data_IF_635034460194
#
_entry.id   IF_635034460194
#
_cell.length_a   1.000
_cell.length_b   1.000
_cell.length_c   1.000
_cell.angle_alpha   90.00
_cell.angle_beta   90.00
_cell.angle_gamma   90.00
#
_symmetry.space_group_name_H-M   'P 1'
#
loop_
_entity.id
_entity.type
_entity.pdbx_description
1 polymer ?
#
# COMPACT_ATOMS: atom_id res chain seq x y z
N UNK A 1 -6.09 4.83 -3.51
CA UNK A 1 -6.66 4.17 -2.64
C UNK A 1 -7.06 2.42 -3.50
N UNK A 2 -8.37 2.36 -3.73
CA UNK A 2 -8.78 1.21 -4.40
C UNK A 2 -7.81 0.15 -4.90
N UNK A 3 -6.91 1.14 -5.80
CA UNK A 3 -5.84 -0.17 -6.49
C UNK A 3 -4.66 -1.15 -5.17
N UNK A 4 -4.51 -0.71 -4.41
CA UNK A 4 -3.92 -0.95 -3.09
C UNK A 4 -4.75 -2.10 -2.26
N UNK A 5 -6.25 -1.94 -2.46
CA UNK A 5 -7.06 -3.00 -1.50
C UNK A 5 -7.07 -4.11 -2.65
N UNK A 6 -7.11 -3.97 -4.38
CA UNK A 6 -7.67 -4.77 -4.96
C UNK A 6 -6.10 -5.74 -4.85
N UNK A 7 -4.59 -4.77 -4.96
CA UNK A 7 -3.33 -6.17 -5.25
C UNK A 7 -3.60 -6.55 -4.07
N UNK A 8 -4.01 -6.24 -3.07
CA UNK A 8 -3.68 -6.99 -1.54
C UNK A 8 -4.83 -8.47 -1.83
N UNK A 9 -6.41 -7.96 -2.14
CA UNK A 9 -6.83 -9.01 -2.20
C UNK A 9 -6.42 -10.28 -3.31
N UNK A 10 -6.03 -9.71 -4.56
CA UNK A 10 -5.60 -10.59 -5.69
C UNK A 10 -4.21 -11.19 -5.24
N UNK A 11 -3.36 -10.63 -4.43
CA UNK A 11 -2.18 -11.03 -3.91
C UNK A 11 -2.25 -11.56 -2.95
N UNK A 12 -2.89 -12.44 -1.42
CA UNK A 12 -3.32 -12.41 -0.40
C UNK A 12 -3.22 -14.05 -0.72
N UNK A 13 -3.69 -14.64 -1.73
CA UNK A 13 -3.39 -16.05 -1.63
C UNK A 13 -2.02 -16.44 -2.36
N UNK A 14 -1.07 -15.81 -2.30
CA UNK A 14 -0.01 -16.09 -3.07
C UNK A 14 1.35 -15.68 -1.91
N UNK A 15 0.99 -15.17 -1.15
CA UNK A 15 1.69 -14.38 -0.02
C UNK A 15 2.46 -15.36 0.77
N UNK A 16 2.12 -17.05 0.84
CA UNK A 16 2.33 -18.41 1.14
C UNK A 16 2.94 -19.58 0.33
N UNK A 17 2.42 -19.55 -0.97
CA UNK A 17 2.34 -19.93 -2.16
C UNK A 17 2.90 -19.26 -3.41
N UNK A 18 3.96 -19.18 -3.16
CA UNK A 18 5.32 -18.39 -4.05
C UNK A 18 4.66 -18.60 -6.27
N UNK A 19 3.99 -17.94 -6.16
CA UNK A 19 3.56 -17.72 -7.74
C UNK A 19 4.51 -16.91 -8.89
N UNK A 20 5.08 -17.62 -9.44
CA UNK A 20 6.27 -17.22 -10.50
C UNK A 20 5.55 -17.10 -11.89
N UNK A 21 4.60 -16.66 -12.47
CA UNK A 21 3.87 -16.26 -13.68
C UNK A 21 3.06 -14.89 -13.50
N UNK A 22 2.65 -14.28 -14.66
CA UNK A 22 2.06 -13.75 -14.79
C UNK A 22 0.09 -14.47 -15.21
N UNK A 23 -0.05 -15.86 -15.40
CA UNK A 23 -1.34 -16.06 -15.86
C UNK A 23 -1.48 -17.12 -14.67
N UNK A 24 -2.57 -16.32 -14.13
CA UNK A 24 -3.84 -17.09 -13.10
C UNK A 24 -5.02 -16.07 -13.06
N UNK A 25 -6.44 -16.51 -12.51
CA UNK A 25 -7.19 -15.66 -12.78
C UNK A 25 -7.08 -14.43 -11.36
N UNK A 26 -7.73 -13.39 -11.28
CA UNK A 26 -6.91 -12.29 -10.69
C UNK A 26 -8.03 -12.31 -9.22
N UNK A 27 -9.57 -12.94 -9.23
CA UNK A 27 -10.63 -13.20 -7.99
C UNK A 27 -10.44 -14.45 -8.41
N UNK A 28 -10.87 -14.80 -6.66
CA UNK A 28 -10.89 -16.86 -6.62
C UNK A 28 -11.49 -16.59 -5.21
N UNK A 29 -12.38 -17.82 -4.71
CA UNK A 29 -12.68 -18.16 -3.78
C UNK A 29 -12.10 -18.18 -2.53
N UNK A 30 -10.20 -18.08 -2.91
CA UNK A 30 -8.98 -18.44 -1.95
C UNK A 30 -8.73 -16.67 -1.42
N UNK A 31 -9.50 -16.09 -2.34
CA UNK A 31 -9.04 -14.05 -2.11
C UNK A 31 -9.44 -13.83 -0.94
N UNK A 32 -8.43 -13.33 0.05
CA UNK A 32 -9.90 -12.19 0.93
C UNK A 32 -8.35 -10.75 1.12
N UNK A 33 -9.37 -9.83 2.06
CA UNK A 33 -8.63 -8.69 2.48
C UNK A 33 -7.53 -9.26 3.14
N UNK A 34 -6.56 -8.27 3.61
CA UNK A 34 -5.17 -8.77 4.85
C UNK A 34 -4.99 -6.89 5.44
N UNK A 35 -4.07 -7.16 6.03
CA UNK A 35 -4.04 -6.19 7.04
C UNK A 35 -3.19 -5.08 6.31
N UNK A 36 -2.87 -5.35 4.97
CA UNK A 36 -2.51 -3.61 3.93
C UNK A 36 -3.92 -3.31 3.54
N UNK A 37 -5.21 -4.31 3.21
CA UNK A 37 -6.35 -3.50 3.31
C UNK A 37 -6.97 -2.61 4.16
N UNK A 38 -7.03 -3.72 5.48
CA UNK A 38 -6.99 -3.09 6.59
C UNK A 38 -6.78 -1.70 6.89
N UNK A 39 -5.35 -1.86 7.44
CA UNK A 39 -4.45 -0.51 7.39
C UNK A 39 -4.54 0.31 6.40
N UNK A 40 -4.51 0.26 5.08
CA UNK A 40 -4.86 1.47 4.09
C UNK A 40 -6.25 2.02 4.43
N UNK A 41 -7.37 1.26 4.79
CA UNK A 41 -8.56 1.60 5.18
C UNK A 41 -8.76 2.93 6.82
N UNK A 42 -8.16 2.01 7.16
CA UNK A 42 -7.45 2.54 9.09
C UNK A 42 -6.84 4.01 8.38
N UNK A 43 -5.77 4.27 7.66
CA UNK A 43 -5.22 5.27 7.57
C UNK A 43 -5.81 6.13 6.69
N UNK A 44 -7.60 6.15 5.38
CA UNK A 44 -8.41 6.73 4.78
C UNK A 44 -9.23 7.51 5.98
N UNK A 45 -9.40 6.30 6.93
CA UNK A 45 -10.44 6.69 8.09
C UNK A 45 -9.84 7.73 9.05
N UNK A 46 -8.61 7.79 8.97
CA UNK A 46 -7.80 8.94 9.80
C UNK A 46 -7.62 10.59 9.18
N UNK A 47 -7.23 10.06 7.72
CA UNK A 47 -7.23 11.59 7.02
C UNK A 47 -9.20 11.98 6.91
N UNK A 48 -10.26 11.08 6.61
CA UNK A 48 -11.13 12.04 6.71
C UNK A 48 -11.55 12.67 8.17
N UNK A 49 -11.20 11.68 9.19
CA UNK A 49 -11.56 12.23 10.68
C UNK A 49 -10.91 14.01 10.67
N UNK A 50 -9.85 14.19 10.06
CA UNK A 50 -8.93 14.90 10.23
C UNK A 50 -9.67 16.35 9.27
N UNK A 51 -10.68 16.24 8.87
CA UNK A 51 -11.50 17.05 7.86
C UNK A 51 -10.41 18.43 7.19
N UNK A 52 -9.21 18.07 7.32
CA UNK A 52 -8.01 18.95 6.23
C UNK A 52 -7.10 19.58 7.17
N UNK A 53 -7.29 19.72 8.18
CA UNK A 53 -6.27 19.51 9.61
C UNK A 53 -5.66 18.79 9.88
N UNK A 54 -4.74 18.29 9.20
CA UNK A 54 -3.71 17.11 10.10
C UNK A 54 -2.49 17.72 11.31
N UNK A 55 -2.87 18.37 11.67
CA UNK A 55 -2.46 18.53 13.16
C UNK A 55 -2.07 17.21 13.81
N UNK A 56 -3.44 17.03 14.12
CA UNK A 56 -3.71 15.51 15.22
C UNK A 56 -3.37 14.12 13.75
N UNK A 57 -2.87 14.18 13.28
CA UNK A 57 -3.40 13.17 11.98
C UNK A 57 -2.12 11.61 12.70
N UNK A 58 -1.35 12.09 13.38
CA UNK A 58 -0.93 10.97 13.87
C UNK A 58 -1.62 10.21 15.38
N UNK A 59 -2.01 11.06 16.11
CA UNK A 59 -3.32 10.74 16.78
C UNK A 59 -4.32 9.88 16.16
N UNK A 60 -5.13 10.78 15.14
CA UNK A 60 -5.83 9.94 14.50
C UNK A 60 -5.49 8.24 13.98
N UNK A 61 -4.70 8.20 13.37
CA UNK A 61 -4.07 7.61 12.54
C UNK A 61 -3.97 6.23 13.61
N UNK A 62 -2.99 6.29 14.82
CA UNK A 62 -2.80 5.27 15.98
C UNK A 62 -4.32 5.02 16.67
N UNK A 63 -5.81 5.81 16.58
CA UNK A 63 -7.07 5.19 17.03
C UNK A 63 -7.80 5.02 16.07
N UNK A 64 -7.75 5.25 14.60
CA UNK A 64 -7.98 4.40 13.66
C UNK A 64 -7.29 2.56 12.99
N UNK A 65 -6.49 2.92 13.24
CA UNK A 65 -5.69 1.17 13.38
C UNK A 65 -5.48 0.53 14.58
N UNK A 66 -6.13 0.64 15.60
CA UNK A 66 -6.20 0.06 17.02
C UNK A 66 -7.99 -0.69 16.70
N UNK A 67 -8.60 0.74 16.11
CA UNK A 67 -10.43 0.04 15.71
C UNK A 67 -10.35 -0.83 15.21
N UNK A 68 -9.79 -0.65 13.88
CA UNK A 68 -10.06 -1.40 12.84
C UNK A 68 -8.65 -2.92 13.48
N UNK A 69 -7.70 -2.69 12.95
CA UNK A 69 -7.07 -4.15 13.94
C UNK A 69 -7.47 -4.23 14.75
N UNK A 70 -7.95 -4.42 15.79
CA UNK A 70 -8.83 -5.08 17.21
C UNK A 70 -10.15 -5.53 16.40
N UNK A 71 -10.92 -5.26 15.45
CA UNK A 71 -11.76 -5.71 14.73
C UNK A 71 -12.12 -6.76 14.26
N UNK A 72 -10.73 -6.79 13.18
CA UNK A 72 -10.48 -7.72 11.92
C UNK A 72 -9.02 -8.56 12.74
N UNK A 73 -8.99 -9.02 13.60
CA UNK A 73 -7.88 -9.61 14.15
C UNK A 73 -6.85 -10.95 13.19
N UNK A 74 -7.82 -11.46 12.66
CA UNK A 74 -7.23 -12.27 11.89
C UNK A 74 -6.62 -11.92 10.30
N UNK A 75 -6.36 -10.51 9.71
CA UNK A 75 -6.06 -10.52 8.73
C UNK A 75 -4.39 -10.20 8.44
N UNK A 76 -4.08 -10.88 9.21
CA UNK A 76 -2.23 -11.28 9.06
C UNK A 76 -1.08 -10.25 9.46
N UNK A 77 -1.63 -9.50 10.41
CA UNK A 77 -0.69 -8.53 10.78
C UNK A 77 0.41 -9.48 11.74
N UNK A 78 1.82 -8.49 10.82
CA UNK A 78 2.64 -9.08 11.56
C UNK A 78 2.85 -9.43 13.43
N UNK A 79 3.35 -9.96 14.04
CA UNK A 79 3.87 -9.96 15.40
C UNK A 79 3.52 -9.34 16.03
N UNK A 80 4.64 -8.23 16.00
CA UNK A 80 5.38 -6.95 16.75
C UNK A 80 3.82 -6.09 16.35
N UNK A 81 3.67 -5.96 15.24
CA UNK A 81 2.42 -4.93 15.26
C UNK A 81 1.17 -5.23 15.91
N UNK A 82 0.88 -6.84 15.61
CA UNK A 82 -0.71 -7.22 16.34
C UNK A 82 0.01 -6.73 18.25
N UNK A 83 0.67 -6.91 18.78
CA UNK A 83 1.03 -6.34 20.17
C UNK A 83 0.58 -4.95 20.32
N UNK A 84 1.09 -4.16 19.01
CA UNK A 84 1.12 -2.81 18.97
C UNK A 84 -0.22 -2.63 19.20
N UNK A 85 -0.96 -3.30 18.06
CA UNK A 85 -2.91 -3.22 17.85
C UNK A 85 -3.24 -3.04 19.39
N UNK A 86 -2.64 -3.55 20.29
CA UNK A 86 -3.42 -4.44 21.82
C UNK A 86 -3.18 -3.78 22.86
N UNK A 87 -2.00 -2.68 22.73
CA UNK A 87 -1.32 -1.97 23.38
C UNK A 87 -2.07 -0.52 23.89
N UNK A 88 -2.11 0.09 25.46
CA UNK A 88 -2.85 1.12 25.91
C UNK A 88 -2.29 2.14 24.93
N UNK A 89 -1.17 2.53 25.37
CA UNK A 89 -0.46 3.49 24.79
C UNK A 89 0.55 3.24 23.56
N UNK A 90 0.23 3.28 22.32
CA UNK A 90 1.42 2.38 21.89
C UNK A 90 2.42 3.60 21.28
N UNK A 91 3.86 3.04 20.79
CA UNK A 91 4.37 3.79 20.41
C UNK A 91 5.38 3.04 19.06
N UNK A 92 6.29 4.08 18.18
CA UNK A 92 7.32 3.54 17.61
C UNK A 92 7.90 2.21 17.94
N UNK A 93 8.33 1.25 17.23
CA UNK A 93 9.37 -0.15 18.33
C UNK A 93 10.39 0.26 16.49
N UNK A 94 10.97 0.99 16.08
CA UNK A 94 11.87 0.38 15.21
C UNK A 94 12.02 0.20 13.95
N UNK A 95 10.48 -0.87 13.44
CA UNK A 95 10.12 -1.08 12.17
C UNK A 95 10.52 -0.77 10.93
N UNK A 96 11.30 -1.12 10.06
CA UNK A 96 11.11 -1.39 8.60
C UNK A 96 10.50 -1.78 7.91
N UNK A 97 9.80 -2.56 8.41
CA UNK A 97 8.77 -3.18 7.73
C UNK A 97 7.86 -2.75 6.71
N UNK A 98 7.49 -3.56 5.61
CA UNK A 98 6.73 -2.81 4.19
C UNK A 98 5.51 -2.40 4.68
N UNK A 99 4.99 -2.98 5.97
CA UNK A 99 3.88 -2.60 6.51
C UNK A 99 3.81 -1.21 6.69
N UNK A 100 4.70 -0.44 6.72
CA UNK A 100 4.64 1.28 6.52
C UNK A 100 4.34 1.58 4.95
N UNK A 101 4.76 1.07 3.80
CA UNK A 101 4.40 1.40 2.40
C UNK A 101 2.94 0.92 1.87
N UNK A 102 2.86 -0.24 2.40
CA UNK A 102 1.18 -0.80 2.19
C UNK A 102 0.30 -0.04 2.66
N UNK A 103 -0.27 0.85 3.42
CA UNK A 103 -1.00 1.33 3.63
C UNK A 103 -0.95 3.21 3.54
N UNK A 104 0.21 3.60 2.76
CA UNK A 104 0.08 5.17 2.74
C UNK A 104 -0.55 5.66 1.30
N UNK A 105 -0.89 4.76 0.81
CA UNK A 105 -1.60 5.47 -0.48
C UNK A 105 -3.03 6.15 -0.73
N UNK A 106 -3.30 6.50 0.42
CA UNK A 106 -4.82 6.93 0.70
C UNK A 106 -4.11 9.21 0.72
N UNK A 107 -3.07 8.81 1.34
CA UNK A 107 -1.93 10.03 1.77
C UNK A 107 -2.11 10.85 0.60
N UNK A 108 -1.45 10.25 -0.64
CA UNK A 108 -1.18 11.21 -1.74
C UNK A 108 -2.44 11.91 -2.98
N UNK A 109 -3.80 10.97 -2.53
CA UNK A 109 -5.29 11.51 -2.36
C UNK A 109 -5.63 12.88 -1.82
N UNK A 110 -4.86 12.88 -0.87
CA UNK A 110 -5.49 14.15 -0.08
C UNK A 110 -3.94 15.35 0.15
N UNK A 111 -3.07 14.77 0.13
CA UNK A 111 -1.55 16.31 -0.35
C UNK A 111 -1.60 16.94 -1.48
N UNK A 112 -1.46 17.85 -1.31
CA UNK A 112 -1.92 19.67 -2.29
C UNK A 112 -0.34 19.71 -3.00
N UNK A 113 0.66 18.96 -1.97
CA UNK A 113 2.12 18.83 -2.50
C UNK A 113 2.74 17.82 -2.42
N UNK A 114 4.12 17.86 -3.32
CA UNK A 114 5.03 16.86 -2.93
C UNK A 114 5.30 16.73 -1.36
N UNK A 115 6.06 18.25 -0.59
CA UNK A 115 6.30 18.02 0.73
C UNK A 115 5.41 17.88 1.51
N UNK A 116 4.25 18.38 1.48
CA UNK A 116 2.63 17.69 2.11
C UNK A 116 2.76 16.36 1.95
N UNK A 117 2.55 15.53 1.05
CA UNK A 117 3.07 14.70 0.72
C UNK A 117 3.77 13.90 1.86
N UNK A 118 4.92 13.95 1.77
CA UNK A 118 5.94 13.08 1.90
C UNK A 118 5.65 14.02 3.61
N UNK A 119 5.38 14.82 4.46
CA UNK A 119 4.99 15.20 5.82
C UNK A 119 3.83 14.46 6.43
N UNK A 120 3.04 14.26 5.38
CA UNK A 120 1.41 13.18 5.85
C UNK A 120 1.78 11.62 6.17
N UNK A 121 2.44 11.67 4.52
CA UNK A 121 3.63 10.07 4.57
C UNK A 121 4.17 9.79 5.94
N UNK A 122 5.06 10.53 6.73
CA UNK A 122 5.82 10.06 7.58
C UNK A 122 4.55 10.38 8.86
N UNK A 123 3.79 11.71 8.98
CA UNK A 123 2.74 11.36 10.19
C UNK A 123 2.45 10.11 10.54
N UNK A 124 1.64 9.39 9.32
CA UNK A 124 0.79 7.95 9.34
C UNK A 124 1.63 6.57 10.21
N UNK A 125 3.21 7.00 9.39
CA UNK A 125 4.10 5.80 9.13
C UNK A 125 4.79 5.99 10.67
N UNK A 126 5.52 7.20 11.08
CA UNK A 126 6.18 7.22 12.56
C UNK A 126 5.34 6.68 14.01
N UNK A 127 4.29 6.22 13.87
CA UNK A 127 3.34 5.56 14.96
C UNK A 127 4.01 4.74 15.16
N UNK A 128 4.03 3.62 14.26
CA UNK A 128 4.64 2.37 14.53
C UNK A 128 6.18 2.20 13.97
N UNK A 129 6.43 2.61 12.89
CA UNK A 129 7.77 2.21 11.69
C UNK A 129 8.14 3.76 11.91
N UNK A 130 9.45 4.10 12.65
CA UNK A 130 9.86 5.13 12.68
C UNK A 130 11.78 4.93 12.44
N UNK A 131 11.87 3.51 12.00
CA UNK A 131 13.23 3.55 11.71
C UNK A 131 13.64 3.95 10.10
N UNK A 132 14.24 4.53 9.80
CA UNK A 132 14.51 5.32 8.70
C UNK A 132 14.26 5.06 7.43
N UNK A 133 14.84 3.21 7.08
CA UNK A 133 13.93 2.50 5.82
C UNK A 133 12.21 2.25 5.93
N UNK A 134 12.30 1.96 6.99
CA UNK A 134 10.66 2.37 7.47
C UNK A 134 9.81 3.52 6.74
N UNK A 135 9.93 5.01 7.19
CA UNK A 135 10.25 6.23 6.81
C UNK A 135 9.98 6.44 5.03
N UNK A 136 11.62 5.71 5.16
CA UNK A 136 12.24 5.87 3.41
C UNK A 136 11.33 5.36 2.44
N UNK A 137 10.38 3.46 2.76
CA UNK A 137 9.50 3.34 2.23
C UNK A 137 8.47 3.78 1.81
N UNK A 138 7.80 4.46 3.14
CA UNK A 138 6.62 4.57 3.17
C UNK A 138 6.37 6.24 1.82
N UNK A 139 7.28 6.84 2.13
CA UNK A 139 7.70 8.05 1.22
C UNK A 139 7.85 8.02 0.14
N UNK A 140 8.45 6.76 -0.30
CA UNK A 140 8.76 6.46 -1.73
C UNK A 140 7.48 6.16 -2.76
N UNK A 141 6.34 5.35 -1.87
CA UNK A 141 5.19 4.83 -2.09
C UNK A 141 4.21 5.72 -2.09
N UNK A 142 4.48 6.62 -1.14
CA UNK A 142 3.07 7.78 -1.40
C UNK A 142 3.52 8.84 -2.44
N UNK A 143 5.39 9.19 -2.97
CA UNK A 143 5.31 9.99 -3.66
C UNK A 143 5.33 9.31 -5.63
N UNK A 144 5.63 8.44 -5.11
CA UNK A 144 5.18 7.76 -6.75
C UNK A 144 3.70 7.48 -6.44
N UNK A 145 2.61 7.29 -5.73
CA UNK A 145 1.31 7.41 -6.02
C UNK A 145 0.93 9.02 -6.63
N UNK A 146 1.58 9.82 -5.49
CA UNK A 146 1.26 11.14 -5.75
C UNK A 146 1.60 11.59 -7.14
N UNK A 147 2.90 11.57 -7.62
CA UNK A 147 3.30 11.92 -8.64
C UNK A 147 2.48 11.52 -9.95
N UNK A 148 1.87 10.07 -9.67
CA UNK A 148 1.10 9.14 -11.04
C UNK A 148 -0.18 10.17 -10.93
N UNK A 149 -1.24 10.60 -9.65
CA UNK A 149 -2.09 11.37 -9.64
C UNK A 149 -2.05 12.83 -10.29
N UNK A 150 -0.81 13.53 -10.24
CA UNK A 150 -0.37 14.86 -10.89
C UNK A 150 0.23 14.93 -12.29
N UNK A 151 -0.25 13.56 -13.10
CA UNK A 151 0.51 13.36 -14.23
C UNK A 151 1.20 13.24 -14.61
N UNK A 152 2.56 12.77 -13.42
CA UNK A 152 4.05 12.26 -14.27
C UNK A 152 3.87 11.54 -14.92
N UNK A 153 4.75 11.48 -15.72
CA UNK A 153 5.22 10.13 -16.75
C UNK A 153 5.99 9.03 -15.66
N UNK A 154 6.03 7.95 -16.03
CA UNK A 154 6.70 6.72 -15.79
C UNK A 154 8.10 7.17 -15.52
N UNK A 155 8.78 7.88 -16.13
CA UNK A 155 10.58 7.93 -16.26
C UNK A 155 10.50 8.98 -15.22
N UNK A 156 9.20 10.20 -15.17
CA UNK A 156 9.76 11.40 -13.84
C UNK A 156 9.63 10.61 -12.34
N UNK A 157 8.28 9.51 -12.54
CA UNK A 157 8.56 8.84 -11.30
C UNK A 157 9.65 8.07 -10.74
N UNK A 158 9.94 7.26 -11.63
CA UNK A 158 11.22 6.45 -11.30
C UNK A 158 12.61 7.74 -11.22
N UNK A 159 12.81 8.42 -12.25
CA UNK A 159 13.55 9.84 -11.53
C UNK A 159 13.58 9.97 -10.40
N UNK A 160 12.45 10.38 -10.17
CA UNK A 160 12.10 11.15 -8.72
C UNK A 160 12.15 9.80 -7.28
N UNK A 161 12.46 8.76 -7.45
CA UNK A 161 12.81 8.10 -6.28
C UNK A 161 14.01 7.61 -6.59
N UNK A 162 14.71 7.29 -7.63
CA UNK A 162 15.74 6.94 -7.86
C UNK A 162 16.95 8.29 -7.13
N UNK A 163 16.93 9.83 -7.45
CA UNK A 163 17.35 10.85 -6.88
C UNK A 163 17.24 10.61 -5.41
N UNK A 164 16.39 9.78 -4.40
CA UNK A 164 16.51 10.38 -2.98
C UNK A 164 16.31 8.85 -2.40
N UNK A 165 15.49 8.08 -2.98
CA UNK A 165 14.92 6.83 -2.12
C UNK A 165 15.68 5.41 -2.68
N UNK A 166 15.41 4.86 -4.30
CA UNK A 166 15.71 3.36 -3.99
C UNK A 166 16.00 3.44 -5.69
N UNK A 167 17.57 2.42 -6.02
CA UNK A 167 17.78 2.58 -6.77
C UNK A 167 16.73 0.99 -7.56
N UNK A 168 16.81 1.53 -9.12
CA UNK A 168 15.45 0.75 -10.16
C UNK A 168 16.25 0.72 -10.99
N UNK A 169 17.62 0.00 -11.04
CA UNK A 169 18.33 -0.84 -12.23
C UNK A 169 18.07 -2.26 -12.46
N UNK A 170 16.90 -3.03 -12.03
CA UNK A 170 16.69 -4.18 -12.32
C UNK A 170 15.57 -4.27 -12.88
N UNK A 171 15.07 -5.47 -13.87
CA UNK A 171 14.08 -6.06 -14.22
C UNK A 171 13.79 -7.02 -13.62
N UNK A 172 12.21 -6.89 -13.34
CA UNK A 172 11.17 -7.55 -12.70
C UNK A 172 11.37 -9.66 -13.01
N UNK A 173 11.47 -9.61 -14.57
CA UNK A 173 12.09 -10.62 -15.22
C UNK A 173 13.49 -11.21 -14.62
N UNK A 174 14.09 -10.49 -14.45
CA UNK A 174 15.77 -11.14 -13.96
C UNK A 174 15.70 -11.46 -12.64
N UNK A 175 15.07 -10.28 -11.56
CA UNK A 175 14.95 -11.08 -10.07
C UNK A 175 14.00 -12.13 -9.69
N UNK A 176 12.66 -12.11 -10.15
CA UNK A 176 11.66 -13.64 -10.10
C UNK A 176 12.18 -14.63 -10.28
N UNK A 177 13.26 -15.28 -10.77
CA UNK A 177 13.42 -16.43 -10.29
C UNK A 177 13.92 -16.69 -8.91
N UNK A 178 14.60 -15.74 -8.44
CA UNK A 178 15.79 -15.66 -7.17
C UNK A 178 15.20 -14.72 -6.10
N UNK A 179 14.04 -14.38 -6.59
CA UNK A 179 13.14 -13.33 -5.17
C UNK A 179 12.23 -14.10 -4.40
N UNK A 180 12.87 -13.51 -2.89
CA UNK A 180 12.03 -14.72 -1.76
C UNK A 180 11.23 -13.70 -1.43
N UNK A 181 10.86 -14.16 -0.19
CA UNK A 181 9.76 -13.54 0.91
C UNK A 181 10.60 -12.49 1.67
N UNK A 182 10.55 -11.03 1.35
CA UNK A 182 11.12 -10.03 2.43
C UNK A 182 9.95 -9.25 2.83
N UNK A 183 9.99 -8.88 4.16
CA UNK A 183 8.64 -8.13 4.52
C UNK A 183 9.55 -6.54 5.07
N UNK A 184 10.58 -6.27 4.12
CA UNK A 184 11.54 -5.31 5.04
C UNK A 184 10.90 -3.86 3.73
N UNK A 185 10.83 -2.86 3.82
CA UNK A 185 10.22 -1.78 2.65
C UNK A 185 11.79 -1.90 1.99
N UNK A 186 12.94 -2.24 2.35
CA UNK A 186 14.31 -2.15 0.94
C UNK A 186 13.89 -3.23 0.25
N UNK A 187 13.19 -4.50 0.30
CA UNK A 187 12.88 -5.82 -0.13
C UNK A 187 11.68 -6.07 -1.11
N UNK A 188 10.49 -4.78 -0.57
CA UNK A 188 9.27 -4.85 -1.03
C UNK A 188 9.02 -3.84 -2.30
N UNK A 189 9.41 -1.95 -1.50
CA UNK A 189 9.22 -1.32 -2.18
C UNK A 189 9.38 -1.17 -3.29
N UNK A 190 11.08 -0.74 -3.45
CA UNK A 190 11.52 -0.88 -5.08
C UNK A 190 10.95 -1.57 -5.85
N UNK A 191 10.65 -3.35 -6.05
CA UNK A 191 10.36 -4.37 -6.78
C UNK A 191 8.41 -3.63 -7.01
N UNK A 192 8.01 -3.10 -6.45
CA UNK A 192 6.28 -2.90 -6.66
C UNK A 192 6.78 -1.28 -7.04
N UNK A 193 7.48 -0.69 -7.20
CA UNK A 193 7.34 0.44 -7.86
C UNK A 193 7.92 -0.05 -9.47
N UNK A 194 9.34 -1.16 -9.42
CA UNK A 194 9.18 -1.08 -10.91
C UNK A 194 8.15 -2.24 -11.74
N UNK A 195 7.46 -3.43 -10.98
CA UNK A 195 6.44 -3.54 -11.09
C UNK A 195 5.58 -2.92 -11.73
N UNK A 196 5.20 -1.23 -11.60
CA UNK A 196 4.68 -0.39 -11.90
C UNK A 196 5.28 0.10 -13.14
N UNK A 197 6.03 0.27 -13.24
CA UNK A 197 7.00 0.89 -14.01
C UNK A 197 7.15 -0.31 -15.67
N UNK A 198 7.05 -1.21 -15.44
CA UNK A 198 7.77 -2.16 -16.44
C UNK A 198 5.71 -2.66 -17.31
N UNK A 199 5.17 -1.95 -16.07
CA UNK A 199 3.54 -2.36 -17.13
C UNK A 199 3.18 -1.32 -17.83
N UNK A 200 2.10 -1.96 -18.75
CA UNK A 200 1.18 -1.77 -19.84
C UNK A 200 -0.57 -0.76 -19.42
N UNK A 201 -0.56 -1.58 -18.19
CA UNK A 201 -1.75 -0.76 -17.62
C UNK A 201 -1.97 -1.43 -16.05
N UNK A 202 -3.38 -0.88 -15.37
CA UNK A 202 -3.96 -1.07 -14.31
C UNK A 202 -3.59 -3.05 -13.54
N UNK A 203 -3.99 -3.74 -14.59
CA UNK A 203 -4.46 -5.53 -14.41
C UNK A 203 -2.82 -6.10 -14.44
N UNK A 204 -1.85 -5.79 -15.76
CA UNK A 204 -0.67 -6.29 -16.13
C UNK A 204 -0.01 -5.70 -14.66
N UNK A 205 0.06 -4.57 -13.91
CA UNK A 205 0.54 -4.45 -12.99
C UNK A 205 0.31 -4.91 -11.54
N UNK A 206 -0.72 -5.96 -11.62
CA UNK A 206 -1.36 -6.72 -10.74
C UNK A 206 -0.31 -8.19 -10.76
N UNK A 207 -0.78 -8.34 -12.16
CA UNK A 207 -0.07 -9.57 -12.40
C UNK A 207 1.86 -9.62 -12.22
N UNK A 208 2.18 -8.40 -12.48
CA UNK A 208 3.97 -8.29 -12.63
C UNK A 208 3.80 -8.55 -11.32
N UNK A 209 3.83 -7.37 -10.17
CA UNK A 209 3.87 -7.64 -8.59
C UNK A 209 3.39 -9.19 -8.25
N UNK A 210 2.31 -9.74 -8.50
CA UNK A 210 2.17 -11.04 -8.07
C UNK A 210 2.94 -11.93 -8.54
N UNK A 211 3.37 -12.08 -9.53
CA UNK A 211 4.15 -12.74 -10.17
C UNK A 211 5.48 -12.64 -9.35
N UNK A 212 6.30 -12.10 -9.02
CA UNK A 212 7.41 -11.83 -8.63
C UNK A 212 7.43 -13.06 -7.21
N UNK A 213 6.16 -13.31 -6.25
CA UNK A 213 6.06 -13.87 -5.37
C UNK A 213 6.78 -12.99 -3.95
N UNK A 214 7.01 -14.17 -3.04
CA UNK A 214 7.48 -13.68 -2.04
C UNK A 214 6.53 -12.91 -1.48
N UNK A 215 5.98 -11.97 -0.53
CA UNK A 215 5.29 -10.80 0.11
C UNK A 215 4.40 -10.25 -0.58
N UNK A 216 3.21 -11.24 -1.26
CA UNK A 216 3.15 -10.63 -2.73
C UNK A 216 1.87 -9.65 -2.61
N UNK A 217 0.69 -9.95 -1.73
CA UNK A 217 -0.16 -9.29 -1.28
C UNK A 217 0.53 -7.68 -1.00
N UNK A 218 1.30 -7.38 -0.12
CA UNK A 218 2.24 -5.91 -0.12
C UNK A 218 2.92 -5.79 -1.12
N UNK A 219 3.46 -6.07 -1.98
CA UNK A 219 3.87 -6.00 -3.21
C UNK A 219 3.28 -5.54 -4.27
N UNK A 220 2.11 -6.14 -4.00
CA UNK A 220 0.62 -5.88 -5.28
C UNK A 220 -0.15 -4.80 -4.57
N UNK A 221 0.06 -4.58 -3.21
CA UNK A 221 -1.22 -3.48 -2.56
C UNK A 221 0.21 -2.01 -2.96
N UNK A 222 1.35 -2.04 -2.90
CA UNK A 222 2.04 -0.70 -3.35
C UNK A 222 1.99 -0.56 -4.30
N UNK A 223 2.43 -1.38 -5.59
CA UNK A 223 2.35 -1.42 -7.05
C UNK A 223 0.60 -0.63 -7.75
N UNK A 224 -0.25 -1.52 -6.95
CA UNK A 224 -1.76 -1.35 -7.33
C UNK A 224 -1.96 -0.34 -6.83
N UNK A 225 -1.62 0.43 -5.67
CA UNK A 225 -2.21 1.77 -5.46
C UNK A 225 -1.47 2.79 -6.27
N UNK A 226 -0.43 3.05 -6.88
CA UNK A 226 0.09 3.30 -7.62
C UNK A 226 -0.21 3.32 -8.86
N UNK A 227 -0.36 2.14 -9.97
CA UNK A 227 -1.32 1.98 -11.04
C UNK A 227 -2.84 2.33 -10.65
N UNK A 228 -3.62 2.14 -9.88
CA UNK A 228 -5.36 2.85 -9.64
C UNK A 228 -4.51 4.32 -9.44
N UNK A 229 -3.63 5.06 -9.66
CA UNK A 229 -3.58 6.25 -9.20
C UNK A 229 -2.88 6.81 -10.73
N UNK A 230 -2.50 5.90 -11.59
CA UNK A 230 -1.61 6.32 -12.95
C UNK A 230 -2.73 5.87 -13.96
N UNK A 231 -3.44 4.48 -14.25
CA UNK A 231 -4.48 4.09 -15.05
C UNK A 231 -5.48 4.39 -14.59
N UNK A 232 -6.23 5.14 -13.28
CA UNK A 232 -7.29 4.31 -12.95
C UNK A 232 -7.79 2.88 -12.69
N UNK A 233 -8.62 2.48 -12.15
CA UNK A 233 -8.86 1.14 -11.89
C UNK A 233 -10.27 0.84 -12.61
N UNK A 234 -9.73 -0.12 -13.81
CA UNK A 234 -11.02 -1.05 -14.30
C UNK A 234 -12.51 -0.98 -13.44
N UNK A 235 -13.37 -0.70 -14.02
CA UNK A 235 -14.76 -0.55 -12.73
C UNK A 235 -15.20 -1.99 -12.70
N UNK A 236 -15.08 -3.38 -13.80
CA UNK A 236 -15.14 -4.65 -13.40
C UNK A 236 -14.31 -5.01 -11.92
N UNK A 237 -13.11 -4.79 -12.36
CA UNK A 237 -12.28 -5.20 -11.20
C UNK A 237 -12.50 -4.39 -9.88
N UNK A 238 -13.23 -3.20 -9.89
CA UNK A 238 -13.73 -3.22 -8.61
C UNK A 238 -14.76 -3.08 -8.20
N UNK A 239 -15.67 -3.57 -8.82
CA UNK A 239 -16.69 -4.06 -8.25
C UNK A 239 -16.58 -5.61 -7.79
N UNK A 240 -15.65 -6.36 -8.56
CA UNK A 240 -15.28 -7.21 -7.72
C UNK A 240 -14.14 -7.50 -6.74
N UNK A 241 -13.49 -5.93 -6.50
CA UNK A 241 -13.27 -6.46 -5.16
C UNK A 241 -13.77 -6.07 -4.20
N UNK A 242 -15.03 -5.06 -3.80
CA UNK A 242 -16.10 -5.02 -3.45
C UNK A 242 -16.53 -6.07 -2.67
N UNK A 243 -16.59 -7.32 -3.50
CA UNK A 243 -17.28 -8.65 -2.85
C UNK A 243 -16.49 -9.34 -1.83
N UNK A 244 -15.37 -8.75 -1.14
CA UNK A 244 -14.22 -9.57 -0.44
C UNK A 244 -14.23 -7.98 0.71
N UNK A 245 -14.77 -6.99 0.86
CA UNK A 245 -14.71 -5.98 1.63
C UNK A 245 -15.92 -5.93 2.25
N UNK A 246 -15.98 -5.79 3.78
CA UNK A 246 -17.27 -5.81 5.14
C UNK A 246 -17.58 -4.36 4.56
N UNK A 247 -18.86 -4.31 5.00
CA UNK A 247 -19.37 -3.04 4.79
C UNK A 247 -19.01 -1.63 5.70
N UNK A 248 -18.02 -1.72 6.27
CA UNK A 248 -17.54 -0.73 6.94
C UNK A 248 -16.63 -0.07 6.18
N UNK A 249 -15.17 -1.12 5.28
CA UNK A 249 -14.79 -0.90 4.65
C UNK A 249 -15.23 0.11 3.15
N UNK A 250 -16.04 -0.90 2.49
CA UNK A 250 -17.08 0.08 1.69
C UNK A 250 -17.19 1.54 1.97
N UNK A 251 -18.25 1.71 2.95
CA UNK A 251 -18.38 2.69 3.74
C UNK A 251 -17.48 3.99 3.58
N UNK A 252 -16.56 3.61 4.17
CA UNK A 252 -15.27 4.63 4.37
C UNK A 252 -14.71 4.85 3.10
N UNK A 253 -13.87 3.83 2.00
CA UNK A 253 -13.87 3.73 1.01
C UNK A 253 -14.76 5.04 -0.01
N UNK A 254 -16.08 4.57 -0.09
CA UNK A 254 -16.80 5.58 -0.86
C UNK A 254 -16.65 7.04 -0.62
N UNK A 255 -16.79 7.31 1.13
CA UNK A 255 -16.36 8.79 1.71
C UNK A 255 -15.33 9.13 1.73
N UNK A 256 -14.40 8.69 1.40
CA UNK A 256 -12.58 8.88 0.82
C UNK A 256 -13.11 9.19 -0.35
N UNK A 257 -13.46 8.09 -1.56
CA UNK A 257 -13.47 9.07 -3.07
C UNK A 257 -14.47 10.29 -3.25
N UNK A 258 -15.75 9.98 -2.56
CA UNK A 258 -16.46 11.24 -2.32
C UNK A 258 -15.58 13.11 -2.27
N UNK A 259 -14.68 12.79 -1.36
CA UNK A 259 -13.85 13.97 -0.40
C UNK A 259 -12.81 14.20 -1.66
N UNK A 260 -12.35 12.98 -1.72
CA UNK A 260 -11.04 13.71 -2.24
C UNK A 260 -9.99 12.78 -3.48
N UNK A 261 -11.76 12.44 -4.75
CA UNK A 261 -11.43 11.45 -5.80
C UNK A 261 -12.23 12.33 -6.79
#
# INVERSE_FOLDING_TARGET
MLGAIIGDIVGSRFERHNHKSKDFDLFTDRCQFTDDTAMTVAVAKALLECKGDYTELSDHTVRCMQEIGRKYPNAGYGQIFYLWLHHKNPGPYRSYGNGSAMRVSPVAYVAKTEKECIQLAKAVTQVSHDHPEGLKGAEAAALATWGALNGATKSMIQKRIEDQYYILDFAIDEIRPKYRFDASCQGSVPQAIEAFLESENFEDTIRIAVSLGGDSDTIAAIAGGIAGAYYGVPNDLRLKAIEYLPAEFIDILEDFEKNYC
#
